data_IF_874103263251
#
_entry.id   IF_874103263251
#
_cell.length_a   1.000
_cell.length_b   1.000
_cell.length_c   1.000
_cell.angle_alpha   90.00
_cell.angle_beta   90.00
_cell.angle_gamma   90.00
#
_symmetry.space_group_name_H-M   'P 1'
#
loop_
_entity.id
_entity.type
_entity.pdbx_description
1 polymer ?
#
# COMPACT_ATOMS: atom_id res chain seq x y z
N UNK A 1 19.70 -1.81 -20.88
CA UNK A 1 19.65 -0.45 -19.84
C UNK A 1 18.67 -0.84 -19.18
N UNK A 2 18.90 -0.30 -18.48
CA UNK A 2 18.27 -0.30 -16.92
C UNK A 2 16.89 1.04 -16.76
N UNK A 3 15.55 1.21 -16.78
CA UNK A 3 15.15 1.72 -16.23
C UNK A 3 14.54 1.93 -15.26
N UNK A 4 14.43 3.09 -14.09
CA UNK A 4 14.05 3.31 -12.88
C UNK A 4 12.37 3.90 -13.00
N UNK A 5 11.58 3.04 -12.36
CA UNK A 5 10.23 3.64 -12.33
C UNK A 5 10.13 4.41 -10.83
N UNK A 6 10.06 5.75 -11.47
CA UNK A 6 9.90 7.43 -10.69
C UNK A 6 8.89 7.62 -11.40
N UNK A 7 7.95 8.17 -10.65
CA UNK A 7 6.72 8.57 -11.50
C UNK A 7 6.91 10.24 -10.94
N UNK A 8 6.79 11.01 -12.05
CA UNK A 8 7.62 11.97 -12.12
C UNK A 8 7.11 13.22 -10.93
N UNK A 9 5.48 12.94 -10.19
CA UNK A 9 5.06 13.68 -9.00
C UNK A 9 5.84 13.54 -7.66
N UNK A 10 6.58 12.38 -7.66
CA UNK A 10 7.02 11.50 -6.31
C UNK A 10 8.41 11.83 -5.98
N UNK A 11 8.62 12.81 -5.20
CA UNK A 11 9.84 13.24 -4.62
C UNK A 11 10.30 12.34 -3.14
N UNK A 12 11.13 11.59 -3.14
CA UNK A 12 11.74 10.96 -2.22
C UNK A 12 11.09 9.56 -1.69
N UNK A 13 10.61 9.03 -2.60
CA UNK A 13 9.40 7.90 -1.98
C UNK A 13 9.89 6.26 -2.22
N UNK A 14 9.86 5.64 -1.35
CA UNK A 14 10.19 4.26 -1.49
C UNK A 14 9.43 3.06 -2.73
N UNK A 15 9.36 2.22 -3.81
CA UNK A 15 8.67 1.78 -4.08
C UNK A 15 7.91 0.35 -3.35
N UNK A 16 6.61 0.35 -3.10
CA UNK A 16 6.02 -0.50 -1.75
C UNK A 16 5.95 -1.50 -2.59
N UNK A 17 5.30 -1.75 -3.81
CA UNK A 17 5.37 -2.71 -4.29
C UNK A 17 5.62 -2.30 -6.38
N UNK A 18 5.31 -3.35 -7.40
CA UNK A 18 5.68 -3.85 -8.53
C UNK A 18 5.53 -4.82 -8.77
N UNK A 19 4.77 -5.10 -10.09
CA UNK A 19 4.17 -6.51 -10.92
C UNK A 19 3.63 -5.93 -12.13
N UNK A 20 4.20 -7.13 -13.26
CA UNK A 20 3.64 -7.07 -13.94
C UNK A 20 2.31 -7.31 -14.26
N UNK A 21 1.51 -7.19 -15.68
CA UNK A 21 0.46 -7.08 -15.82
C UNK A 21 -0.29 -8.99 -15.87
N UNK A 22 -1.52 -8.77 -16.68
CA UNK A 22 -1.50 -10.12 -17.61
C UNK A 22 -0.67 -10.47 -18.60
N UNK A 23 -1.44 -9.73 -19.45
CA UNK A 23 -1.03 -9.29 -20.83
C UNK A 23 0.21 -8.18 -21.54
N UNK A 24 1.02 -8.81 -22.27
CA UNK A 24 2.26 -7.77 -22.43
C UNK A 24 2.97 -7.50 -21.97
N UNK A 25 3.38 -6.59 -21.74
CA UNK A 25 4.46 -5.41 -20.75
C UNK A 25 3.79 -4.68 -19.81
N UNK A 26 2.56 -4.71 -19.47
CA UNK A 26 1.71 -3.96 -18.57
C UNK A 26 2.67 -4.23 -17.39
N UNK A 27 2.76 -3.21 -16.65
CA UNK A 27 3.19 -3.11 -15.27
C UNK A 27 2.47 -2.34 -14.32
N UNK A 28 1.73 -2.24 -13.10
CA UNK A 28 1.63 -2.06 -11.88
C UNK A 28 2.52 -1.79 -11.11
N UNK A 29 2.69 -0.31 -10.24
CA UNK A 29 3.71 -0.52 -9.26
C UNK A 29 2.85 0.73 -8.07
N UNK A 30 3.59 0.91 -7.01
CA UNK A 30 2.40 1.46 -5.92
C UNK A 30 3.72 2.41 -4.94
N UNK A 31 3.47 3.94 -5.35
CA UNK A 31 4.45 5.02 -4.42
C UNK A 31 3.45 5.49 -3.39
N UNK A 32 3.66 5.89 -2.41
CA UNK A 32 3.15 6.54 -1.62
C UNK A 32 1.72 6.47 -1.31
N UNK A 33 1.68 5.21 -1.48
CA UNK A 33 0.22 4.63 -0.98
C UNK A 33 -0.81 4.58 -2.14
N UNK A 34 -0.16 4.85 -3.67
CA UNK A 34 -1.03 5.01 -5.04
C UNK A 34 -0.56 4.44 -6.09
N UNK A 35 -1.33 3.55 -6.24
CA UNK A 35 -1.15 2.68 -7.31
C UNK A 35 -1.37 3.39 -9.26
N UNK A 36 0.11 3.13 -9.75
CA UNK A 36 0.55 3.61 -10.93
C UNK A 36 0.22 2.66 -11.86
N UNK A 37 0.36 2.58 -13.11
CA UNK A 37 0.16 2.06 -14.28
C UNK A 37 0.81 1.82 -15.54
N UNK A 38 1.51 1.46 -16.16
CA UNK A 38 2.16 1.53 -17.53
C UNK A 38 1.69 0.61 -18.80
N UNK A 39 1.22 0.55 -19.90
CA UNK A 39 0.93 0.19 -20.83
C UNK A 39 2.00 -0.98 -21.37
N UNK A 40 3.46 -0.21 -20.96
CA UNK A 40 4.34 -0.59 -21.92
C UNK A 40 5.67 -0.08 -21.10
N UNK A 41 6.50 -1.01 -21.06
CA UNK A 41 8.03 -0.27 -20.28
C UNK A 41 8.28 0.93 -20.69
N UNK A 42 7.83 1.63 -22.04
CA UNK A 42 8.06 2.71 -22.87
C UNK A 42 6.98 3.60 -22.68
N UNK A 43 6.07 3.40 -21.85
CA UNK A 43 4.85 4.22 -21.69
C UNK A 43 4.68 4.94 -20.67
N UNK A 44 4.09 6.25 -20.50
CA UNK A 44 3.92 7.37 -20.07
C UNK A 44 3.41 6.83 -18.12
N UNK A 45 3.88 6.75 -17.11
CA UNK A 45 3.06 6.29 -15.75
C UNK A 45 1.40 7.13 -15.64
N UNK A 46 0.76 6.45 -15.55
CA UNK A 46 -0.82 7.02 -15.71
C UNK A 46 -1.29 6.65 -14.16
N UNK A 47 -1.29 7.28 -13.54
CA UNK A 47 -1.51 7.36 -11.50
C UNK A 47 -3.26 7.10 -11.96
N UNK A 48 -3.55 5.86 -10.56
CA UNK A 48 -4.79 5.76 -10.71
C UNK A 48 -5.60 5.95 -9.59
N UNK A 49 -4.58 6.31 -8.66
CA UNK A 49 -5.33 6.86 -8.02
C UNK A 49 -4.92 7.82 -7.25
N UNK A 50 -5.04 8.82 -6.05
CA UNK A 50 -4.39 10.31 -5.41
C UNK A 50 -4.83 9.98 -4.03
N UNK A 51 -5.49 9.37 -3.67
CA UNK A 51 -5.91 9.29 -2.03
C UNK A 51 -5.38 8.74 -1.00
N UNK A 52 -3.94 8.74 -1.38
CA UNK A 52 -2.73 7.71 -0.71
C UNK A 52 -2.18 8.91 0.24
N UNK A 53 -2.34 8.14 1.70
CA UNK A 53 -1.78 8.53 2.28
C UNK A 53 -0.85 7.37 3.23
N UNK A 54 0.48 7.81 3.30
CA UNK A 54 1.61 7.03 4.34
C UNK A 54 0.52 6.79 5.45
N UNK A 55 0.73 5.55 6.30
CA UNK A 55 0.44 4.98 7.50
C UNK A 55 -1.25 5.12 7.73
N UNK A 56 -2.41 5.59 6.47
CA UNK A 56 -3.36 6.00 6.73
C UNK A 56 -4.29 5.39 5.61
N UNK A 57 -4.00 5.74 4.58
CA UNK A 57 -4.23 4.99 3.28
C UNK A 57 -4.19 4.69 2.08
N UNK A 58 -4.52 3.15 2.01
CA UNK A 58 -3.22 2.23 1.39
C UNK A 58 -4.65 2.09 0.03
N UNK A 59 -3.93 2.02 -1.13
CA UNK A 59 -4.76 1.79 -2.41
C UNK A 59 -4.26 0.38 -3.22
N UNK A 60 -4.56 -0.84 -3.35
CA UNK A 60 -4.38 -1.58 -3.84
C UNK A 60 -3.53 -2.46 -3.01
N UNK A 61 -2.81 -1.99 -1.66
CA UNK A 61 -1.73 -2.55 -0.75
C UNK A 61 -2.88 -2.83 0.68
N UNK A 62 -2.67 -4.21 1.38
CA UNK A 62 -3.06 -4.33 2.70
C UNK A 62 -2.33 -3.32 3.99
N UNK A 63 -3.09 -2.93 4.23
CA UNK A 63 -2.92 -2.24 5.88
C UNK A 63 -2.04 -4.05 7.09
N UNK A 64 -1.79 -3.78 7.91
CA UNK A 64 -1.71 -4.31 9.04
C UNK A 64 -2.02 -5.42 9.34
N UNK A 65 -3.25 -5.31 9.36
CA UNK A 65 -4.42 -6.08 9.87
C UNK A 65 -4.74 -7.10 8.91
N UNK A 66 -4.78 -6.58 7.85
CA UNK A 66 -5.11 -7.13 5.84
C UNK A 66 -4.09 -7.87 5.94
N UNK A 67 -2.63 -7.42 6.08
CA UNK A 67 -1.49 -8.18 5.54
C UNK A 67 -1.61 -9.86 6.40
N UNK A 68 -1.62 -9.37 8.34
CA UNK A 68 -1.51 -10.79 8.71
C UNK A 68 -2.75 -11.85 8.76
N UNK A 69 -3.36 -10.86 9.14
CA UNK A 69 -4.85 -11.79 9.44
C UNK A 69 -5.94 -12.05 8.32
N UNK A 70 -5.77 -11.47 7.83
CA UNK A 70 -7.16 -11.38 6.60
C UNK A 70 -7.03 -12.26 5.48
N UNK A 71 -5.89 -10.91 4.78
CA UNK A 71 -5.99 -11.77 3.34
C UNK A 71 -4.61 -12.42 3.09
N UNK A 72 -3.45 -12.72 4.10
CA UNK A 72 -2.38 -13.36 4.41
C UNK A 72 -1.42 -13.09 3.55
N UNK A 73 -1.45 -11.68 2.91
CA UNK A 73 -0.77 -11.03 1.38
C UNK A 73 -1.14 -9.66 1.59
N UNK A 74 0.55 -9.04 1.19
CA UNK A 74 0.92 -7.82 0.81
C UNK A 74 -0.29 -7.11 0.28
N UNK A 75 -0.55 -8.00 -1.25
CA UNK A 75 -0.75 -7.35 -1.98
C UNK A 75 -2.75 -7.51 -1.98
N UNK A 76 -3.38 -6.09 -2.08
CA UNK A 76 -4.61 -6.21 -2.20
C UNK A 76 -5.33 -5.30 -3.29
N UNK A 77 -4.46 -5.77 -4.80
CA UNK A 77 -5.06 -5.78 -6.06
C UNK A 77 -5.35 -7.01 -6.60
N UNK A 78 -6.35 -7.03 -7.57
CA UNK A 78 -6.34 -8.13 -8.84
C UNK A 78 -6.76 -7.83 -10.44
N UNK A 79 -5.89 -8.34 -11.41
CA UNK A 79 -6.00 -8.02 -12.73
C UNK A 79 -7.52 -8.98 -13.09
N UNK A 80 -8.05 -8.81 -14.11
CA UNK A 80 -9.32 -9.24 -14.54
C UNK A 80 -8.65 -10.23 -15.33
N UNK A 81 -8.88 -11.41 -16.11
CA UNK A 81 -8.39 -12.64 -16.54
C UNK A 81 -8.01 -11.93 -18.03
N UNK A 82 -8.81 -11.01 -18.29
CA UNK A 82 -8.22 -10.00 -19.86
C UNK A 82 -6.74 -8.88 -19.97
N UNK A 83 -6.81 -8.70 -18.55
CA UNK A 83 -5.70 -7.63 -18.32
C UNK A 83 -6.35 -6.02 -18.59
N UNK A 84 -7.83 -6.43 -19.01
CA UNK A 84 -8.38 -4.82 -18.84
C UNK A 84 -9.19 -3.93 -18.14
N UNK A 85 -9.06 -5.01 -16.71
CA UNK A 85 -9.69 -3.93 -15.56
C UNK A 85 -8.45 -4.37 -14.56
N UNK A 86 -8.73 -3.49 -13.31
CA UNK A 86 -7.95 -3.70 -12.71
C UNK A 86 -8.83 -3.66 -10.48
N UNK A 87 -8.93 -4.75 -10.07
CA UNK A 87 -9.74 -4.29 -9.24
C UNK A 87 -8.75 -3.84 -7.68
N UNK A 88 -9.07 -3.34 -6.75
CA UNK A 88 -8.10 -2.84 -5.94
C UNK A 88 -9.06 -2.45 -4.57
N UNK A 89 -8.86 -3.04 -3.43
CA UNK A 89 -8.68 -2.71 -2.00
C UNK A 89 -8.30 -1.14 -1.90
N UNK A 90 -9.05 -0.15 -1.15
CA UNK A 90 -9.06 0.79 -0.01
C UNK A 90 -8.94 1.02 0.81
N UNK A 91 -8.14 0.67 2.00
CA UNK A 91 -8.37 0.86 3.48
C UNK A 91 -7.59 2.00 3.99
N UNK A 92 -8.38 2.43 4.90
CA UNK A 92 -8.67 3.61 5.64
C UNK A 92 -8.26 3.32 6.88
N UNK A 93 -7.30 3.49 8.01
CA UNK A 93 -6.80 3.96 9.22
C UNK A 93 -6.92 4.93 9.86
N UNK A 94 -7.91 6.10 8.95
CA UNK A 94 -7.81 7.00 9.88
C UNK A 94 -8.84 7.03 11.06
N UNK A 95 -9.77 5.95 11.52
CA UNK A 95 -9.96 5.88 12.70
C UNK A 95 -9.90 4.52 13.60
N UNK A 96 -8.38 3.86 13.19
CA UNK A 96 -8.24 2.84 14.06
C UNK A 96 -6.99 3.07 14.94
N UNK A 97 -6.82 2.74 15.87
CA UNK A 97 -6.09 3.22 17.09
C UNK A 97 -4.64 2.81 16.47
N UNK A 98 -3.62 4.02 17.26
CA UNK A 98 -2.29 3.45 17.28
C UNK A 98 -1.67 3.19 18.68
N UNK A 99 -0.67 1.65 18.45
CA UNK A 99 -0.66 1.41 19.21
C UNK A 99 1.37 1.65 19.21
N UNK A 100 2.11 2.03 20.54
CA UNK A 100 2.94 2.55 20.17
C UNK A 100 4.01 1.36 20.67
N UNK A 101 4.81 1.13 19.71
CA UNK A 101 6.04 0.15 19.64
C UNK A 101 7.26 0.95 20.34
N UNK A 102 8.06 0.29 21.35
CA UNK A 102 9.39 0.89 21.47
C UNK A 102 10.28 0.61 20.99
N UNK A 103 11.15 1.19 21.13
CA UNK A 103 12.37 1.44 19.92
C UNK A 103 13.49 1.51 20.98
N UNK A 104 14.33 0.70 21.55
CA UNK A 104 15.58 1.09 22.12
C UNK A 104 16.83 0.73 21.27
N UNK A 105 16.85 1.09 20.04
CA UNK A 105 18.23 1.50 19.62
C UNK A 105 17.79 2.06 18.34
N UNK A 106 18.74 2.86 18.13
CA UNK A 106 19.51 4.05 17.04
C UNK A 106 19.40 5.64 17.46
N UNK A 107 18.65 5.73 18.74
CA UNK A 107 19.14 6.88 19.53
C UNK A 107 19.67 6.87 21.33
N UNK A 108 19.94 7.83 21.55
CA UNK A 108 20.65 7.56 22.86
C UNK A 108 19.29 7.92 24.05
N UNK A 109 18.03 8.48 23.52
CA UNK A 109 16.51 8.48 23.87
C UNK A 109 15.70 7.59 23.61
N UNK A 110 15.29 6.55 23.78
CA UNK A 110 14.38 5.38 23.52
C UNK A 110 13.01 6.55 22.53
N UNK A 111 12.41 6.13 21.71
CA UNK A 111 11.62 6.64 20.57
C UNK A 111 10.78 5.17 20.39
N UNK A 112 9.69 5.89 20.49
CA UNK A 112 7.85 4.91 19.99
C UNK A 112 7.74 5.02 18.47
N UNK A 113 7.65 4.14 17.65
CA UNK A 113 6.67 3.61 16.39
C UNK A 113 5.28 3.76 16.85
N UNK A 114 4.82 4.47 16.13
CA UNK A 114 3.18 4.38 16.06
C UNK A 114 2.07 3.52 15.07
N UNK A 115 2.12 2.87 15.20
CA UNK A 115 1.52 1.70 14.41
C UNK A 115 0.10 1.67 14.62
N UNK A 116 -0.87 1.51 13.19
CA UNK A 116 -2.74 1.63 13.21
C UNK A 116 -2.34 -0.28 13.70
N UNK A 117 -3.42 -0.49 14.92
CA UNK A 117 -3.67 -1.53 15.28
C UNK A 117 -4.86 -1.42 15.81
N UNK A 118 -5.98 -2.23 15.28
CA UNK A 118 -7.05 -2.57 15.98
C UNK A 118 -7.07 -3.66 16.92
N UNK A 119 -7.09 -3.08 18.22
CA UNK A 119 -7.07 -4.25 19.06
C UNK A 119 -8.50 -4.22 19.28
N UNK A 120 -9.19 -5.46 19.25
CA UNK A 120 -9.85 -6.41 19.77
C UNK A 120 -10.78 -5.74 20.70
N UNK A 121 -12.02 -5.16 21.36
CA UNK A 121 -12.50 -4.13 22.27
C UNK A 121 -12.91 -5.02 22.98
N UNK A 122 -12.99 -4.96 24.74
CA UNK A 122 -13.65 -5.55 25.27
C UNK A 122 -15.06 -5.53 25.18
N UNK A 123 -16.03 -4.94 24.26
CA UNK A 123 -16.89 -4.50 24.23
C UNK A 123 -17.83 -5.34 22.80
N UNK A 124 -17.66 -6.46 23.13
CA UNK A 124 -19.12 -7.50 23.35
C UNK A 124 -20.03 -6.55 23.37
N UNK A 125 -20.79 -5.31 22.86
CA UNK A 125 -22.14 -5.33 23.24
C UNK A 125 -22.92 -5.51 22.16
N UNK A 126 -22.94 -7.00 22.60
CA UNK A 126 -24.32 -7.85 22.14
C UNK A 126 -25.86 -6.39 22.10
N UNK A 127 -26.16 -5.50 21.79
CA UNK A 127 -27.86 -5.09 21.45
C UNK A 127 -28.32 -5.47 20.39
#
# INVERSE_FOLDING_TARGET
>A
EVWELDPPEVLNSVLQYAAWGVQGQQLIYIFENNIYYQSDVKSNSLRLTSSGKEGVIFNGIADWLYEEEILQSHVAHWWSPDGERLAFLVLNDTLVPNMALPRFTGSSYPKGKQYPYPKVSNSLNLR
#
